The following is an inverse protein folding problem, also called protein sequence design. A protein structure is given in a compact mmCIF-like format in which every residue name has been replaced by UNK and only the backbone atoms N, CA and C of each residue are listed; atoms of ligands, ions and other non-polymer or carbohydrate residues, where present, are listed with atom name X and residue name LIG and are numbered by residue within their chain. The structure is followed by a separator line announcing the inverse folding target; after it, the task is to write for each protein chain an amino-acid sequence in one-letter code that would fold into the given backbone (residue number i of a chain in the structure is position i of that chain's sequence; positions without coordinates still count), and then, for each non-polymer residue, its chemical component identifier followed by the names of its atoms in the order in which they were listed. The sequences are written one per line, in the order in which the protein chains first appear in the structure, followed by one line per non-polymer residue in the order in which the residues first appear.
data_IF_459319106898
#
_entry.id   IF_459319106898
#
_cell.length_a   1.000
_cell.length_b   1.000
_cell.length_c   1.000
_cell.angle_alpha   90.00
_cell.angle_beta   90.00
_cell.angle_gamma   90.00
#
_symmetry.space_group_name_H-M   'P 1'
#
loop_
_entity.id
_entity.type
_entity.pdbx_description
1 polymer ?
#
# COMPACT_ATOMS: atom_id res chain seq x y z
N UNK A 1 -4.54 -8.94 -3.19
CA UNK A 1 -5.67 -8.06 -3.32
C UNK A 1 -5.75 -7.95 -1.61
N UNK A 2 -7.05 -8.91 -1.40
CA UNK A 2 -7.77 -8.63 -0.14
C UNK A 2 -7.61 -8.62 1.37
N UNK A 3 -5.71 -8.23 1.02
CA UNK A 3 -5.35 -8.17 2.37
C UNK A 3 -5.38 -9.27 3.40
N UNK A 4 -5.11 -9.89 2.77
CA UNK A 4 -5.10 -11.33 3.52
C UNK A 4 -3.38 -11.95 3.02
N UNK A 5 -3.03 -12.69 4.29
CA UNK A 5 -1.55 -13.11 3.71
C UNK A 5 -1.49 -14.29 3.43
N UNK A 6 -2.37 -14.52 1.90
CA UNK A 6 -2.17 -15.96 1.03
C UNK A 6 -3.56 -16.50 1.29
N UNK A 7 -3.60 -17.38 0.54
CA UNK A 7 -4.53 -18.79 0.57
C UNK A 7 -4.57 -20.23 1.20
N UNK A 8 -5.12 -20.44 2.38
CA UNK A 8 -5.15 -21.52 2.70
C UNK A 8 -5.82 -22.37 2.15
N UNK A 9 -6.76 -22.59 0.71
CA UNK A 9 -7.02 -23.45 -0.25
C UNK A 9 -7.44 -22.52 -1.13
N UNK A 10 -7.39 -23.20 -2.68
CA UNK A 10 -7.66 -22.84 -4.17
C UNK A 10 -8.22 -24.34 -4.90
N UNK A 11 -9.59 -24.29 -5.54
CA UNK A 11 -9.77 -25.49 -6.04
C UNK A 11 -11.35 -24.68 -6.89
N UNK A 12 -11.97 -25.62 -7.38
CA UNK A 12 -13.53 -25.43 -7.47
C UNK A 12 -14.62 -26.32 -6.77
N UNK A 13 -15.76 -25.81 -6.41
CA UNK A 13 -17.12 -26.39 -5.94
C UNK A 13 -18.22 -26.01 -6.51
N UNK A 14 -19.06 -26.44 -6.28
CA UNK A 14 -20.87 -26.18 -6.73
C UNK A 14 -21.04 -25.28 -5.40
N UNK A 15 -20.18 -25.19 -4.04
CA UNK A 15 -20.78 -25.15 -2.90
C UNK A 15 -21.21 -23.65 -2.30
N UNK A 16 -20.36 -22.62 -3.23
CA UNK A 16 -20.44 -21.06 -2.97
C UNK A 16 -20.43 -20.50 -4.28
N UNK A 17 -21.86 -20.27 -4.81
CA UNK A 17 -22.03 -19.89 -6.10
C UNK A 17 -22.54 -20.77 -6.97
N UNK A 18 -24.29 -20.41 -7.22
CA UNK A 18 -24.59 -20.88 -8.91
C UNK A 18 -24.84 -19.33 -9.25
N UNK A 19 -24.26 -18.68 -9.57
CA UNK A 19 -24.14 -17.24 -10.05
C UNK A 19 -24.75 -17.49 -11.60
N UNK A 20 -25.50 -16.12 -11.92
CA UNK A 20 -26.04 -16.47 -13.74
C UNK A 20 -25.26 -15.67 -14.65
N UNK A 21 -23.50 -14.83 -13.70
CA UNK A 21 -22.91 -14.41 -14.60
C UNK A 21 -21.82 -15.16 -15.20
N UNK A 22 -21.08 -14.96 -16.37
CA UNK A 22 -20.45 -15.77 -17.20
C UNK A 22 -18.57 -15.86 -16.64
N UNK A 23 -18.25 -16.11 -16.57
CA UNK A 23 -17.07 -16.31 -16.41
C UNK A 23 -16.05 -15.71 -17.00
N UNK A 24 -15.12 -14.57 -16.59
CA UNK A 24 -14.52 -13.81 -17.16
C UNK A 24 -13.01 -13.85 -17.40
N UNK A 25 -12.51 -14.51 -16.66
CA UNK A 25 -10.92 -15.07 -16.59
C UNK A 25 -11.07 -16.58 -16.92
N UNK A 26 -9.27 -16.90 -17.54
CA UNK A 26 -9.57 -18.27 -17.87
C UNK A 26 -7.57 -18.48 -17.83
N UNK A 27 -7.35 -19.60 -16.88
CA UNK A 27 -5.65 -19.71 -17.05
C UNK A 27 -4.62 -18.53 -16.10
N UNK A 28 -5.58 -18.36 -15.07
CA UNK A 28 -5.01 -17.48 -14.81
C UNK A 28 -3.87 -18.00 -13.46
N UNK A 29 -2.61 -17.20 -13.43
CA UNK A 29 -1.31 -18.34 -12.94
C UNK A 29 -0.45 -16.89 -12.76
N UNK A 30 -0.21 -17.38 -11.57
CA UNK A 30 1.01 -16.34 -10.70
C UNK A 30 2.19 -16.82 -10.45
N UNK A 31 3.40 -16.18 -11.19
CA UNK A 31 4.94 -16.87 -11.06
C UNK A 31 5.17 -16.68 -9.11
N UNK A 32 4.74 -15.42 -8.91
CA UNK A 32 5.18 -15.38 -7.03
C UNK A 32 3.97 -14.83 -6.27
N UNK A 33 4.32 -15.08 -5.24
CA UNK A 33 3.35 -15.19 -4.03
C UNK A 33 3.33 -13.63 -3.46
N UNK A 34 4.39 -12.34 -4.23
CA UNK A 34 4.60 -11.40 -3.60
C UNK A 34 3.74 -10.80 -4.40
N UNK A 35 3.36 -10.97 -5.54
CA UNK A 35 1.69 -10.10 -6.51
C UNK A 35 1.01 -9.36 -5.58
N UNK A 36 0.62 -7.93 -5.09
CA UNK A 36 -0.73 -7.55 -4.98
C UNK A 36 -1.76 -7.77 -5.30
N UNK A 37 -2.27 -8.04 -7.07
CA UNK A 37 -3.38 -7.68 -7.86
C UNK A 37 -3.53 -9.33 -8.79
N UNK A 38 -4.15 -9.42 -8.76
CA UNK A 38 -4.34 -11.20 -10.28
C UNK A 38 -4.10 -9.95 -11.62
N UNK A 39 -4.40 -8.89 -11.54
CA UNK A 39 -3.90 -8.47 -12.92
C UNK A 39 -2.29 -8.58 -12.79
N UNK A 40 -1.35 -8.80 -11.96
CA UNK A 40 -0.11 -8.77 -12.03
C UNK A 40 0.26 -10.41 -12.71
N UNK A 41 -0.63 -11.12 -12.82
CA UNK A 41 -0.82 -12.31 -12.61
C UNK A 41 -0.84 -13.03 -14.55
N UNK A 42 -0.27 -13.77 -15.34
CA UNK A 42 -0.79 -14.21 -16.53
C UNK A 42 -2.10 -14.96 -16.24
N UNK A 43 -3.01 -14.66 -17.33
CA UNK A 43 -4.32 -15.20 -17.80
C UNK A 43 -5.05 -14.55 -19.09
N UNK A 44 -6.24 -15.26 -19.52
CA UNK A 44 -6.26 -14.96 -20.53
C UNK A 44 -8.13 -14.44 -20.34
N UNK A 45 -8.65 -13.43 -21.00
CA UNK A 45 -9.83 -13.21 -21.37
C UNK A 45 -10.95 -14.46 -22.52
N UNK A 46 -10.34 -15.21 -23.19
CA UNK A 46 -10.51 -15.62 -24.00
C UNK A 46 -10.89 -17.22 -23.11
N UNK A 47 -12.37 -17.69 -22.80
CA UNK A 47 -13.06 -18.20 -21.85
C UNK A 47 -13.14 -19.31 -23.14
N UNK A 48 -12.72 -20.71 -22.05
CA UNK A 48 -12.11 -22.04 -22.88
C UNK A 48 -13.89 -22.85 -22.71
N UNK A 49 -14.41 -23.32 -23.71
CA UNK A 49 -15.73 -24.33 -23.90
C UNK A 49 -15.59 -25.28 -23.05
N UNK A 50 -14.71 -25.62 -22.15
CA UNK A 50 -15.00 -26.32 -20.72
C UNK A 50 -15.17 -25.50 -19.55
N UNK A 51 -14.95 -24.41 -19.69
CA UNK A 51 -14.89 -23.35 -18.34
C UNK A 51 -16.60 -22.44 -18.50
N UNK A 52 -17.27 -22.53 -18.64
CA UNK A 52 -19.09 -22.41 -18.96
C UNK A 52 -19.79 -23.12 -17.99
N UNK A 53 -19.45 -24.14 -17.03
CA UNK A 53 -20.07 -24.64 -16.40
C UNK A 53 -19.55 -24.03 -15.13
N UNK A 54 -20.69 -23.93 -14.08
CA UNK A 54 -20.42 -23.02 -12.70
C UNK A 54 -19.00 -23.77 -11.54
N UNK A 55 -19.25 -25.19 -12.04
CA UNK A 55 -18.23 -26.29 -11.44
C UNK A 55 -16.85 -26.43 -11.85
N UNK A 56 -16.76 -25.04 -12.66
CA UNK A 56 -15.23 -24.42 -12.76
C UNK A 56 -15.11 -23.22 -12.75
N UNK A 57 -15.69 -22.49 -11.90
CA UNK A 57 -15.45 -21.34 -10.73
C UNK A 57 -14.57 -21.54 -9.70
N UNK A 58 -13.73 -20.90 -9.54
CA UNK A 58 -12.37 -21.25 -8.47
C UNK A 58 -12.98 -20.08 -7.13
N UNK A 59 -12.61 -21.06 -6.28
CA UNK A 59 -12.84 -20.53 -4.86
C UNK A 59 -11.55 -20.34 -4.36
N UNK A 60 -11.36 -19.42 -3.09
CA UNK A 60 -10.09 -19.29 -2.96
C UNK A 60 -10.64 -19.06 -1.09
N UNK A 61 -10.26 -19.77 -0.36
CA UNK A 61 -10.24 -19.49 0.87
C UNK A 61 -9.12 -19.40 1.52
N UNK A 62 -8.90 -17.83 2.31
CA UNK A 62 -7.66 -17.51 2.90
C UNK A 62 -7.25 -17.25 4.07
N UNK A 63 -6.26 -17.62 4.25
CA UNK A 63 -5.64 -17.20 5.91
C UNK A 63 -6.60 -16.35 6.57
N UNK A 64 -7.26 -16.16 7.81
CA UNK A 64 -7.58 -15.36 8.52
C UNK A 64 -6.82 -13.80 9.00
N UNK A 65 -5.32 -14.18 9.16
CA UNK A 65 -4.30 -13.52 9.01
C UNK A 65 -4.03 -12.18 8.06
N UNK A 66 -3.78 -10.67 8.48
CA UNK A 66 -3.94 -9.88 7.08
C UNK A 66 -2.62 -9.61 7.01
N UNK A 67 -1.98 -9.12 5.81
CA UNK A 67 -1.01 -8.10 5.87
C UNK A 67 -0.76 -6.46 6.93
N UNK A 68 -1.81 -6.50 7.44
CA UNK A 68 -2.06 -4.85 8.07
C UNK A 68 -1.78 -5.57 9.31
N UNK A 69 -1.38 -7.02 10.27
CA UNK A 69 -1.55 -7.33 11.21
C UNK A 69 0.04 -7.16 11.83
N UNK A 70 1.13 -7.11 10.58
CA UNK A 70 2.33 -6.47 11.37
C UNK A 70 3.27 -5.92 10.55
N UNK A 71 2.17 -4.56 10.22
CA UNK A 71 2.93 -3.69 8.73
C UNK A 71 4.19 -3.05 8.99
N UNK A 72 4.71 -1.99 8.49
CA UNK A 72 5.91 -1.44 8.06
C UNK A 72 5.63 0.31 8.15
N UNK A 73 6.47 1.18 8.84
CA UNK A 73 5.65 2.44 8.62
C UNK A 73 6.20 2.68 7.29
N UNK A 74 5.18 3.30 7.06
CA UNK A 74 4.69 4.38 5.55
C UNK A 74 4.26 3.42 4.98
N UNK A 75 3.66 2.21 5.46
CA UNK A 75 2.69 0.88 4.67
C UNK A 75 1.30 2.05 4.60
N UNK A 76 0.77 1.70 3.72
CA UNK A 76 -0.32 2.00 3.26
C UNK A 76 -1.65 1.03 3.52
N UNK A 77 -3.05 1.27 3.49
CA UNK A 77 -4.39 0.89 2.81
C UNK A 77 -5.12 1.43 2.88
N UNK A 78 -6.56 1.38 2.03
CA UNK A 78 -7.84 1.82 2.18
C UNK A 78 -8.43 0.92 3.28
N UNK A 79 -9.23 1.31 3.69
CA UNK A 79 -10.40 1.20 5.12
C UNK A 79 -11.70 1.56 5.00
N UNK A 80 -12.85 0.64 5.40
CA UNK A 80 -14.09 1.24 5.72
C UNK A 80 -14.85 1.02 4.09
N UNK A 81 -14.37 1.25 3.17
CA UNK A 81 -14.78 1.08 1.47
C UNK A 81 -15.54 -0.79 1.57
N UNK A 82 -16.54 -0.39 0.79
CA UNK A 82 -17.39 -2.17 0.34
C UNK A 82 -16.16 -3.02 -0.39
N UNK A 83 -15.16 -2.85 -1.33
CA UNK A 83 -14.49 -3.25 -2.71
C UNK A 83 -12.90 -2.50 -1.94
N UNK A 84 -12.14 -3.41 -1.81
CA UNK A 84 -10.78 -3.39 -1.50
C UNK A 84 -9.92 -2.61 -2.63
N UNK A 85 -10.41 -1.98 -3.71
CA UNK A 85 -9.75 -0.96 -4.78
C UNK A 85 -10.68 0.78 -4.13
N UNK A 86 -11.60 0.50 -3.13
CA UNK A 86 -11.71 1.86 -2.52
C UNK A 86 -12.11 1.85 -1.36
N UNK A 87 -11.79 3.10 -0.67
CA UNK A 87 -11.70 3.55 0.83
C UNK A 87 -11.10 4.53 1.59
N UNK A 88 -11.19 4.92 2.66
CA UNK A 88 -10.45 5.84 3.62
C UNK A 88 -9.06 5.66 3.26
N UNK A 89 -7.81 6.22 2.98
CA UNK A 89 -6.33 6.07 2.88
C UNK A 89 -5.76 6.42 4.65
N UNK A 90 -5.79 5.53 4.65
CA UNK A 90 -4.73 4.85 5.90
C UNK A 90 -2.83 4.60 5.71
N UNK A 91 -2.31 5.38 6.66
CA UNK A 91 -0.76 4.70 6.47
C UNK A 91 -0.71 4.68 8.11
N UNK A 92 0.71 3.85 8.11
CA UNK A 92 0.82 3.39 9.55
C UNK A 92 2.26 4.08 9.99
N UNK A 93 2.22 5.28 11.16
CA UNK A 93 3.48 6.25 11.46
C UNK A 93 2.94 5.65 13.09
N UNK A 94 4.58 5.58 13.36
CA UNK A 94 4.45 5.70 14.90
C UNK A 94 4.28 4.70 15.63
N UNK A 95 3.89 3.50 15.13
CA UNK A 95 3.31 2.25 15.46
C UNK A 95 1.56 2.03 15.42
N UNK A 96 1.21 3.24 14.60
CA UNK A 96 -0.77 3.83 14.80
C UNK A 96 -0.79 3.59 13.17
N UNK A 97 -1.85 3.42 12.70
CA UNK A 97 -3.02 3.42 11.61
C UNK A 97 -3.80 4.97 11.65
N UNK A 98 -2.87 5.75 10.81
CA UNK A 98 -3.72 7.08 10.97
C UNK A 98 -4.09 6.73 9.84
N UNK A 99 -5.27 8.62 9.50
CA UNK A 99 -5.76 9.26 8.04
C UNK A 99 -4.55 10.08 7.54
N UNK A 100 -5.11 10.59 6.13
CA UNK A 100 -4.62 11.43 5.45
C UNK A 100 -5.75 12.45 5.14
N UNK A 101 -5.13 13.61 5.82
CA UNK A 101 -6.28 15.07 5.30
C UNK A 101 -5.89 15.23 3.74
N UNK A 102 -7.30 16.29 3.25
CA UNK A 102 -7.10 16.21 1.54
C UNK A 102 -6.66 17.32 1.28
N UNK A 103 -5.98 18.22 1.90
CA UNK A 103 -5.18 19.92 2.04
C UNK A 103 -4.31 18.95 0.79
N UNK A 104 -4.32 19.72 -0.20
CA UNK A 104 -3.03 19.91 -1.53
C UNK A 104 -3.26 18.12 -2.22
N UNK A 105 -4.48 17.12 -1.81
CA UNK A 105 -4.14 15.82 -2.26
C UNK A 105 -4.67 15.65 -3.19
N UNK A 106 -4.15 15.27 -4.62
CA UNK A 106 -4.52 15.31 -5.97
C UNK A 106 -4.50 14.06 -6.95
N UNK A 107 -4.66 14.09 -7.97
CA UNK A 107 -4.64 13.36 -8.91
C UNK A 107 -3.51 12.27 -8.74
N UNK A 108 -2.39 12.77 -8.65
CA UNK A 108 -0.79 12.58 -8.92
C UNK A 108 -0.98 11.23 -7.69
N UNK A 109 -1.15 12.13 -6.45
CA UNK A 109 -0.99 11.74 -5.16
C UNK A 109 -1.99 10.10 -5.27
N UNK A 110 -3.09 10.49 -5.81
CA UNK A 110 -4.00 9.14 -6.06
C UNK A 110 -3.35 8.20 -6.83
N UNK A 111 -2.63 8.60 -8.31
CA UNK A 111 -2.43 7.43 -8.81
C UNK A 111 -0.97 6.90 -8.42
N UNK A 112 -0.08 7.53 -7.33
CA UNK A 112 0.92 6.93 -6.76
C UNK A 112 0.09 5.80 -5.60
N UNK A 113 -1.09 6.44 -4.77
CA UNK A 113 -1.45 5.19 -3.78
C UNK A 113 -2.05 4.57 -4.81
N UNK A 114 -2.93 4.42 -5.40
CA UNK A 114 -3.16 3.26 -6.41
C UNK A 114 -2.30 2.44 -6.95
N UNK A 115 -1.22 2.52 -7.40
CA UNK A 115 0.13 2.12 -7.83
C UNK A 115 0.94 1.45 -6.73
N UNK A 116 0.78 1.69 -5.93
CA UNK A 116 1.23 1.28 -4.44
C UNK A 116 1.32 0.27 -4.36
N UNK A 117 -0.65 0.08 -4.17
CA UNK A 117 -1.01 -0.99 -3.91
C UNK A 117 -1.45 -1.70 -4.80
N UNK A 118 -1.18 -1.85 -6.28
CA UNK A 118 -1.02 -2.87 -7.13
C UNK A 118 -2.23 -2.63 -7.99
N UNK A 119 -2.72 -1.40 -8.38
CA UNK A 119 -3.39 -0.92 -9.08
C UNK A 119 -2.67 -0.30 -10.58
N UNK A 120 -3.40 -0.05 -11.96
CA UNK A 120 -2.57 0.87 -12.72
C UNK A 120 -3.14 2.18 -12.73
N UNK A 121 -4.08 2.43 -12.04
CA UNK A 121 -4.79 3.78 -12.40
C UNK A 121 -5.61 4.14 -10.95
N UNK A 122 -5.91 5.53 -10.77
CA UNK A 122 -7.36 5.90 -9.98
C UNK A 122 -8.09 6.09 -10.74
N UNK A 123 -9.56 5.63 -10.41
CA UNK A 123 -10.98 6.42 -10.64
C UNK A 123 -11.02 7.59 -10.17
N UNK A 124 -10.95 7.98 -8.75
CA UNK A 124 -11.73 9.23 -8.26
C UNK A 124 -11.08 9.04 -6.73
N UNK A 125 -10.54 10.44 -6.55
CA UNK A 125 -10.25 10.67 -5.01
C UNK A 125 -11.29 11.95 -4.30
N UNK A 126 -11.96 11.57 -3.09
CA UNK A 126 -13.16 12.45 -2.68
C UNK A 126 -12.32 13.02 -1.39
N UNK A 127 -13.05 14.61 -1.52
CA UNK A 127 -12.26 15.38 -0.06
C UNK A 127 -13.92 15.09 0.34
N UNK A 128 -13.90 15.08 2.05
CA UNK A 128 -15.52 14.61 2.87
C UNK A 128 -15.79 13.79 2.99
N UNK A 129 -15.43 13.07 3.78
CA UNK A 129 -14.76 11.36 4.16
C UNK A 129 -16.85 11.42 3.61
N UNK A 130 -17.11 9.81 3.20
CA UNK A 130 -18.19 9.07 2.96
C UNK A 130 -18.04 7.99 4.23
N UNK A 131 -16.56 8.15 4.58
CA UNK A 131 -16.50 7.10 5.53
C UNK A 131 -15.04 7.42 6.51
N UNK A 132 -15.65 8.35 7.06
CA UNK A 132 -14.86 9.13 8.42
C UNK A 132 -14.40 8.23 8.79
N UNK A 133 -12.92 8.21 9.71
CA UNK A 133 -11.81 8.55 10.40
C UNK A 133 -12.25 8.36 11.85
N UNK A 134 -12.37 7.36 12.88
CA UNK A 134 -12.70 7.54 13.82
C UNK A 134 -12.15 9.02 14.60
N UNK A 135 -12.72 9.95 15.89
CA UNK A 135 -12.26 10.57 16.25
C UNK A 135 -11.14 10.81 17.07
N UNK A 136 -10.81 9.45 17.54
CA UNK A 136 -9.41 9.35 18.07
C UNK A 136 -8.17 8.69 17.26
N UNK A 137 -8.67 8.44 16.20
CA UNK A 137 -7.74 8.33 15.15
C UNK A 137 -6.75 9.37 15.07
N UNK A 138 -5.08 9.28 14.86
CA UNK A 138 -4.45 10.19 14.38
C UNK A 138 -4.41 10.49 12.71
N UNK A 139 -4.27 12.08 12.26
CA UNK A 139 -3.72 12.36 11.30
C UNK A 139 -2.69 12.16 10.88
N UNK A 140 -1.96 11.46 10.47
CA UNK A 140 -0.89 11.63 9.97
C UNK A 140 -0.06 12.11 9.08
N UNK A 141 -0.86 12.46 8.09
CA UNK A 141 -0.39 13.18 7.07
C UNK A 141 -1.68 14.07 6.35
N UNK A 142 -0.32 15.38 6.05
CA UNK A 142 -0.97 16.73 5.55
C UNK A 142 -0.19 17.35 4.59
N UNK A 143 -0.72 17.53 3.37
CA UNK A 143 -0.14 18.22 2.19
C UNK A 143 0.54 17.25 1.86
N UNK A 144 0.27 16.13 1.48
CA UNK A 144 0.90 15.39 0.71
C UNK A 144 0.80 16.23 -1.00
N UNK A 145 2.09 15.63 -1.39
CA UNK A 145 2.64 16.26 -3.14
C UNK A 145 3.49 15.16 -3.57
N UNK A 146 3.03 14.27 -4.62
CA UNK A 146 3.73 13.90 -5.29
C UNK A 146 4.29 14.01 -6.30
N UNK A 147 5.76 13.23 -7.11
CA UNK A 147 5.86 13.04 -8.28
C UNK A 147 5.17 12.02 -8.95
N UNK A 148 4.42 12.02 -10.46
CA UNK A 148 4.48 11.10 -11.21
C UNK A 148 5.24 9.56 -11.13
N UNK A 149 6.25 10.27 -11.35
CA UNK A 149 7.35 9.12 -10.92
C UNK A 149 7.35 8.52 -9.55
N UNK A 150 6.92 9.01 -8.76
CA UNK A 150 7.00 8.41 -7.35
C UNK A 150 6.35 6.88 -7.44
N UNK A 151 6.72 5.84 -6.84
CA UNK A 151 5.89 4.38 -6.23
C UNK A 151 5.18 4.40 -4.76
N UNK A 152 5.75 5.16 -4.09
CA UNK A 152 5.64 5.21 -3.20
C UNK A 152 5.07 6.44 -2.11
N UNK A 153 3.81 6.07 -1.64
CA UNK A 153 3.86 8.02 -0.74
C UNK A 153 4.66 8.03 0.45
N UNK A 154 5.31 7.29 0.85
CA UNK A 154 6.23 7.64 1.73
C UNK A 154 7.80 8.58 1.20
N UNK A 155 7.62 8.43 0.05
CA UNK A 155 8.38 9.61 -0.64
C UNK A 155 8.10 10.50 -1.08
N UNK A 156 6.88 10.82 -1.16
CA UNK A 156 6.14 11.81 -1.26
C UNK A 156 6.30 12.55 0.16
N UNK A 157 5.79 12.39 1.22
CA UNK A 157 5.91 12.75 2.36
C UNK A 157 5.96 11.24 3.26
N UNK A 158 6.90 11.94 3.97
CA UNK A 158 7.07 10.60 5.33
C UNK A 158 6.67 10.80 6.82
N UNK A 159 6.90 9.65 7.12
CA UNK A 159 5.96 9.97 8.41
C UNK A 159 6.48 11.08 9.69
N UNK A 160 5.90 11.66 10.15
CA UNK A 160 6.12 13.02 10.83
C UNK A 160 6.30 11.91 12.63
N UNK A 161 7.17 12.76 13.62
CA UNK A 161 6.92 12.21 14.97
C UNK A 161 5.65 12.74 15.33
N UNK A 162 4.76 13.43 15.53
CA UNK A 162 3.95 13.59 15.91
C UNK A 162 2.61 13.85 15.00
N UNK A 163 1.54 13.74 15.39
CA UNK A 163 0.36 13.77 14.41
C UNK A 163 0.37 15.37 14.12
N UNK A 164 -0.73 15.36 12.60
CA UNK A 164 -1.16 16.70 12.97
C UNK A 164 -2.44 17.14 13.50
N UNK A 165 -2.81 18.36 13.65
CA UNK A 165 -3.84 18.71 14.61
C UNK A 165 -4.25 19.59 13.91
N UNK A 166 -4.39 20.58 12.92
CA UNK A 166 -4.66 21.85 12.38
C UNK A 166 -5.56 20.84 10.95
N UNK A 167 -6.06 19.69 10.69
CA UNK A 167 -6.81 18.94 10.37
C UNK A 167 -8.30 18.10 10.83
N UNK A 168 -8.65 17.64 10.39
CA UNK A 168 -10.28 17.24 10.61
C UNK A 168 -10.02 16.03 10.10
N UNK A 169 -11.12 14.74 10.60
CA UNK A 169 -12.00 13.91 9.95
C UNK A 169 -12.91 14.12 8.42
N UNK A 170 -13.32 15.21 8.90
CA UNK A 170 -14.23 15.76 7.63
C UNK A 170 -13.34 15.91 6.50
N UNK A 171 -12.06 15.94 6.71
CA UNK A 171 -11.05 16.12 5.45
C UNK A 171 -10.22 15.02 4.95
N UNK A 172 -10.94 13.79 5.59
CA UNK A 172 -9.83 12.49 5.44
C UNK A 172 -10.14 12.26 3.49
N UNK A 173 -8.78 11.87 3.65
CA UNK A 173 -9.29 11.37 1.99
C UNK A 173 -9.94 9.94 1.66
N UNK A 174 -10.29 10.02 0.81
CA UNK A 174 -10.60 8.88 0.19
C UNK A 174 -10.71 8.17 -1.11
N UNK A 175 -9.73 7.14 -1.29
CA UNK A 175 -9.08 7.04 -2.91
C UNK A 175 -10.26 5.65 -3.50
N UNK A 176 -10.52 6.08 -4.58
CA UNK A 176 -11.17 4.51 -5.63
C UNK A 176 -9.78 4.21 -6.35
N UNK A 177 -9.23 3.23 -6.69
CA UNK A 177 -8.31 2.31 -8.01
C UNK A 177 -9.32 1.58 -8.63
N UNK A 178 -8.76 1.67 -9.43
CA UNK A 178 -8.75 0.72 -11.05
C UNK A 178 -7.61 0.40 -11.96
N UNK A 179 -8.57 -0.26 -12.61
CA UNK A 179 -7.48 -1.16 -13.59
C UNK A 179 -7.71 -0.60 -15.10
N UNK A 180 -6.75 0.71 -15.47
CA UNK A 180 -6.92 0.96 -16.96
C UNK A 180 -6.03 0.41 -17.91
N UNK A 181 -6.67 -0.62 -18.62
CA UNK A 181 -5.82 -0.92 -19.45
C UNK A 181 -5.17 -0.25 -20.42
N UNK A 182 -5.47 0.83 -20.86
CA UNK A 182 -4.03 1.37 -21.76
C UNK A 182 -3.15 1.99 -20.57
N UNK A 183 -2.87 1.90 -19.72
CA UNK A 183 -1.97 1.92 -18.91
C UNK A 183 -1.14 0.68 -18.27
N UNK A 184 0.17 0.48 -18.37
CA UNK A 184 1.42 -0.33 -18.44
C UNK A 184 0.68 -1.40 -16.59
N UNK A 185 0.79 -2.31 -16.43
CA UNK A 185 0.23 -3.26 -15.29
C UNK A 185 1.42 -3.17 -14.15
N UNK A 186 0.97 -2.76 -13.04
CA UNK A 186 1.95 -2.35 -11.73
C UNK A 186 2.62 -3.29 -11.40
N UNK A 187 3.85 -3.00 -11.08
CA UNK A 187 4.83 -4.12 -11.01
C UNK A 187 5.25 -4.08 -9.62
N UNK A 188 4.07 -3.55 -8.93
CA UNK A 188 4.87 -3.02 -7.52
C UNK A 188 4.54 -4.31 -6.75
N UNK A 189 4.63 -4.66 -5.74
CA UNK A 189 5.17 -5.97 -5.02
C UNK A 189 4.73 -5.71 -3.37
N UNK A 190 4.88 -6.35 -2.45
CA UNK A 190 4.48 -6.16 -0.86
C UNK A 190 6.16 -5.46 -0.33
N UNK A 191 6.88 -5.73 -0.98
CA UNK A 191 8.51 -5.12 -0.45
C UNK A 191 8.75 -3.75 -1.18
N UNK A 192 7.71 -3.24 -2.14
CA UNK A 192 8.24 -1.97 -3.34
C UNK A 192 8.70 -0.92 -2.15
N UNK A 193 7.53 -0.89 -1.40
CA UNK A 193 7.79 0.60 -0.35
C UNK A 193 8.00 0.03 0.84
N UNK A 194 9.08 -1.15 1.60
CA UNK A 194 9.14 -1.67 2.45
C UNK A 194 10.60 -0.62 2.85
N UNK A 195 11.36 -0.13 2.21
CA UNK A 195 12.50 0.58 2.43
C UNK A 195 12.48 1.98 1.93
N UNK A 196 11.46 2.58 1.51
CA UNK A 196 11.15 3.82 0.90
C UNK A 196 11.53 4.74 2.10
N UNK A 197 10.95 4.03 3.68
CA UNK A 197 10.55 4.88 4.94
C UNK A 197 11.92 5.04 5.26
N UNK A 198 13.17 3.82 5.35
CA UNK A 198 14.27 4.41 5.45
C UNK A 198 15.19 5.36 5.59
N UNK A 199 15.34 5.92 3.76
CA UNK A 199 15.89 6.45 3.15
C UNK A 199 15.77 8.67 3.70
N UNK A 200 14.47 8.68 4.02
CA UNK A 200 14.43 9.77 4.52
C UNK A 200 14.67 10.43 5.90
N UNK A 201 16.19 9.24 6.90
CA UNK A 201 16.44 10.16 7.50
C UNK A 201 17.93 10.34 7.84
N UNK A 202 18.78 10.55 6.51
CA UNK A 202 19.61 11.10 6.16
C UNK A 202 19.77 12.19 5.73
N UNK A 203 18.79 12.86 5.51
CA UNK A 203 19.34 14.48 5.12
C UNK A 203 19.73 15.29 6.20
N UNK A 204 20.53 14.58 7.06
CA UNK A 204 21.33 15.79 7.65
C UNK A 204 21.92 16.80 6.91
N UNK A 205 22.34 17.82 7.04
CA UNK A 205 22.78 19.04 6.21
C UNK A 205 24.55 18.89 6.17
N UNK A 206 25.00 19.26 4.90
CA UNK A 206 26.73 19.26 5.13
C UNK A 206 26.97 20.16 6.41
N UNK A 207 27.40 19.17 7.53
CA UNK A 207 28.05 19.41 8.44
C UNK A 207 29.59 19.52 8.43
N UNK A 208 30.07 20.73 8.74
CA UNK A 208 31.55 20.62 8.37
C UNK A 208 32.63 19.28 8.85
N UNK A 209 33.04 18.78 8.47
CA UNK A 209 33.79 17.66 8.60
C UNK A 209 35.22 18.52 9.84
N UNK A 210 34.92 18.22 11.12
CA UNK A 210 36.25 18.47 12.12
C UNK A 210 36.72 17.30 12.70
N UNK A 211 38.33 17.62 12.30
CA UNK A 211 39.03 16.65 12.16
C UNK A 211 39.63 16.89 13.65
N UNK A 212 38.90 15.78 14.57
CA UNK A 212 39.23 15.55 16.14
C UNK A 212 41.11 14.53 15.72
N UNK A 213 41.94 15.49 15.63
CA UNK A 213 43.52 14.78 16.36
C UNK A 213 43.60 13.60 17.44
N UNK A 214 43.03 13.08 17.52
CA UNK A 214 43.62 11.66 18.50
C UNK A 214 45.12 12.22 19.28
N UNK A 215 44.92 12.57 20.47
CA UNK A 215 45.82 12.42 21.38
C UNK A 215 46.23 11.03 21.94
N UNK A 216 47.26 10.25 21.61
CA UNK A 216 47.82 9.12 22.42
C UNK A 216 48.65 9.45 23.69
N UNK A 217 48.28 9.45 24.83
CA UNK A 217 48.83 9.76 26.27
C UNK A 217 49.42 8.72 26.60
N UNK A 218 50.94 8.77 26.29
CA UNK A 218 51.17 7.14 26.86
C UNK A 218 51.81 6.96 27.65
N UNK A 219 51.09 6.30 28.84
CA UNK A 219 51.50 5.97 30.11
C UNK A 219 53.32 5.17 30.46
N UNK A 220 54.10 6.08 30.79
CA UNK A 220 54.97 4.81 30.79
C UNK A 220 55.48 4.90 32.50
N UNK A 221 54.71 3.94 32.88
CA UNK A 221 55.38 3.25 34.03
C UNK A 221 57.01 2.67 33.99
N UNK A 222 57.57 3.10 34.95
CA UNK A 222 59.08 2.99 34.48
C UNK A 222 58.81 2.04 36.15
N UNK A 223 59.29 0.96 36.37
CA UNK A 223 59.63 -0.46 37.66
C UNK A 223 60.59 -0.75 37.97
N UNK A 224 60.79 -0.92 39.12
CA UNK A 224 62.24 -0.49 40.16
C UNK A 224 63.31 0.52 39.88
#
# INVERSE_FOLDING_TARGET
QLGYNGALFYGTTTSFGTDYYATILNGVSCFSSSLLTLEQCSFTTTISSTCFLNSNDVIVDCYTSRIWDNPYPGQIRLAGGIYTSYGRLEVYCNGEWGTVCDDTFDATDAKVVCRQLGYSNFAAAHSGPVIAGSTSQPIWLDRVHCNSSYTCLATCKSCPSLQYYNCFHSKDVEVACEFDSSEMISSNTLSTCTTASTSATTNTTPGIVGLTVGIVVAVITILT
#
